data_IF_816299408144
#
_entry.id   IF_816299408144
#
_cell.length_a   1.000
_cell.length_b   1.000
_cell.length_c   1.000
_cell.angle_alpha   90.00
_cell.angle_beta   90.00
_cell.angle_gamma   90.00
#
_symmetry.space_group_name_H-M   'P 1'
#
loop_
_entity.id
_entity.type
_entity.pdbx_description
1 polymer ?
#
# COMPACT_ATOMS: atom_id res chain seq x y z
N UNK A 1 -19.94 -2.59 -8.85
CA UNK A 1 -18.73 -2.09 -9.18
C UNK A 1 -18.24 -0.66 -9.51
N UNK A 2 -17.74 0.41 -8.69
CA UNK A 2 -17.74 1.44 -9.15
C UNK A 2 -16.44 1.93 -8.76
N UNK A 3 -15.84 1.26 -7.77
CA UNK A 3 -14.57 1.06 -6.85
C UNK A 3 -13.32 0.89 -7.75
N UNK A 4 -13.40 -0.42 -8.48
CA UNK A 4 -12.46 -0.87 -9.70
C UNK A 4 -12.05 0.01 -10.78
N UNK A 5 -12.93 1.21 -11.27
CA UNK A 5 -12.99 2.13 -12.38
C UNK A 5 -12.09 3.47 -11.69
N UNK A 6 -11.96 3.64 -10.55
CA UNK A 6 -11.61 4.64 -9.84
C UNK A 6 -10.14 4.99 -9.82
N UNK A 7 -9.49 3.52 -9.17
CA UNK A 7 -8.31 3.11 -8.63
C UNK A 7 -7.51 2.88 -10.30
N UNK A 8 -7.79 2.49 -10.93
CA UNK A 8 -7.64 1.97 -12.56
C UNK A 8 -7.79 3.39 -13.28
N UNK A 9 -8.86 3.96 -12.70
CA UNK A 9 -8.58 5.86 -13.84
C UNK A 9 -7.37 6.36 -12.90
N UNK A 10 -7.08 6.45 -11.57
CA UNK A 10 -6.20 7.02 -10.99
C UNK A 10 -4.51 6.29 -11.26
N UNK A 11 -4.89 5.26 -11.58
CA UNK A 11 -3.57 4.67 -12.23
C UNK A 11 -2.59 5.33 -13.53
N UNK A 12 -3.98 5.36 -14.07
CA UNK A 12 -3.62 6.12 -15.49
C UNK A 12 -4.02 7.42 -15.82
N UNK A 13 -4.29 8.38 -14.57
CA UNK A 13 -4.09 9.36 -14.94
C UNK A 13 -2.23 10.05 -14.16
N UNK A 14 -2.07 9.15 -13.34
CA UNK A 14 -0.50 9.65 -13.08
C UNK A 14 0.27 8.89 -14.08
N UNK A 15 0.00 7.70 -14.73
CA UNK A 15 0.66 7.22 -16.17
C UNK A 15 0.71 8.36 -17.17
N UNK A 16 -0.35 9.10 -17.00
CA UNK A 16 -0.78 10.49 -18.46
C UNK A 16 0.07 11.63 -18.04
N UNK A 17 1.01 11.88 -16.96
CA UNK A 17 1.23 13.08 -16.73
C UNK A 17 0.89 14.73 -17.01
N UNK A 18 -0.49 14.22 -16.92
CA UNK A 18 -1.33 16.23 -17.33
C UNK A 18 -1.67 15.94 -15.69
N UNK A 19 -0.91 17.40 -15.23
CA UNK A 19 -1.73 18.39 -13.96
C UNK A 19 -2.72 17.33 -13.52
N UNK A 20 -2.84 16.44 -13.06
CA UNK A 20 -3.73 16.07 -12.49
C UNK A 20 -3.21 15.06 -11.09
N UNK A 21 -1.97 15.28 -10.84
CA UNK A 21 -1.16 15.14 -9.51
C UNK A 21 -2.11 15.39 -8.26
N UNK A 22 -2.71 16.51 -8.21
CA UNK A 22 -3.22 16.98 -6.70
C UNK A 22 -4.05 16.41 -6.52
N UNK A 23 -5.29 16.16 -7.37
CA UNK A 23 -6.65 14.94 -7.20
C UNK A 23 -6.19 13.38 -6.94
N UNK A 24 -4.82 13.54 -7.89
CA UNK A 24 -4.26 12.12 -7.78
C UNK A 24 -3.57 11.92 -6.16
N UNK A 25 -3.38 12.97 -5.82
CA UNK A 25 -2.58 13.31 -4.23
C UNK A 25 -3.77 12.83 -2.78
N UNK A 26 -5.16 13.78 -3.03
CA UNK A 26 -6.15 13.38 -2.38
C UNK A 26 -6.92 12.13 -2.31
N UNK A 27 -7.08 11.43 -3.84
CA UNK A 27 -7.97 9.74 -3.99
C UNK A 27 -7.51 9.31 -2.79
N UNK A 28 -6.00 9.07 -2.62
CA UNK A 28 -5.66 7.31 -2.11
C UNK A 28 -6.07 7.99 -0.55
N UNK A 29 -6.31 9.02 0.05
CA UNK A 29 -6.88 9.26 0.91
C UNK A 29 -7.92 8.43 1.39
N UNK A 30 -8.81 9.81 0.51
CA UNK A 30 -10.86 9.50 0.54
C UNK A 30 -10.42 7.92 0.11
N UNK A 31 -10.37 7.43 -0.99
CA UNK A 31 -10.29 6.10 -1.03
C UNK A 31 -9.99 4.89 0.16
N UNK A 32 -9.06 4.95 0.68
CA UNK A 32 -8.50 4.51 2.09
C UNK A 32 -9.38 4.28 3.11
N UNK A 33 -10.28 6.01 3.55
CA UNK A 33 -11.41 6.18 4.16
C UNK A 33 -12.95 5.47 3.67
N UNK A 34 -12.86 5.35 2.43
CA UNK A 34 -14.27 4.84 1.87
C UNK A 34 -14.16 3.09 1.61
N UNK A 35 -12.80 2.38 2.15
CA UNK A 35 -13.21 1.00 1.89
C UNK A 35 -12.17 0.32 2.56
N UNK A 36 -13.08 -1.01 2.80
CA UNK A 36 -12.73 -1.61 3.13
C UNK A 36 -10.72 -2.02 3.73
N UNK A 37 -10.11 -1.29 4.38
CA UNK A 37 -8.53 -1.44 4.63
C UNK A 37 -7.78 -2.68 3.37
N UNK A 38 -8.44 -4.07 4.31
CA UNK A 38 -8.23 -5.53 3.72
C UNK A 38 -8.30 -5.54 1.96
N UNK A 39 -9.12 -4.98 1.52
CA UNK A 39 -9.88 -5.57 0.08
C UNK A 39 -9.37 -4.68 -0.54
N UNK A 40 -8.73 -3.22 -0.50
CA UNK A 40 -7.88 -2.32 -0.91
C UNK A 40 -6.31 -2.73 -0.94
N UNK A 41 -5.56 -3.20 0.21
CA UNK A 41 -4.43 -3.78 0.24
C UNK A 41 -4.32 -5.04 -0.95
N UNK A 42 -5.10 -5.73 -1.00
CA UNK A 42 -4.89 -6.97 -2.29
C UNK A 42 -5.20 -5.87 -3.70
N UNK A 43 -5.55 -5.16 -4.08
CA UNK A 43 -5.80 -4.32 -5.12
C UNK A 43 -4.30 -3.57 -5.26
N UNK A 44 -3.50 -2.84 -4.06
CA UNK A 44 -3.24 -1.91 -4.28
C UNK A 44 -1.58 -2.57 -4.74
N UNK A 45 -1.43 -4.14 -3.83
CA UNK A 45 -0.36 -4.68 -3.92
C UNK A 45 -0.02 -4.72 -5.68
N UNK A 46 -0.67 -5.02 -6.81
CA UNK A 46 -0.31 -5.53 -8.40
C UNK A 46 0.82 -4.31 -8.74
N UNK A 47 0.22 -3.07 -8.02
CA UNK A 47 0.72 -1.97 -8.34
C UNK A 47 2.56 -1.77 -7.84
N UNK A 48 2.90 -2.03 -6.27
CA UNK A 48 4.65 -1.76 -5.82
C UNK A 48 5.60 -2.33 -6.74
N UNK A 49 5.40 -3.03 -7.24
CA UNK A 49 6.55 -3.54 -8.74
C UNK A 49 6.53 -2.91 -9.96
N UNK A 50 5.41 -1.93 -10.27
CA UNK A 50 5.22 -1.38 -11.27
C UNK A 50 6.68 -0.23 -12.09
N UNK A 51 6.55 -0.48 -13.58
CA UNK A 51 8.01 -0.06 -13.53
C UNK A 51 8.19 1.77 -13.56
N UNK A 52 6.64 2.49 -13.98
CA UNK A 52 6.59 3.54 -13.63
C UNK A 52 6.93 4.30 -12.11
N UNK A 53 7.88 4.79 -11.57
CA UNK A 53 8.32 5.25 -10.49
C UNK A 53 6.66 6.00 -9.78
N UNK A 54 6.51 6.94 -10.30
CA UNK A 54 5.05 7.66 -9.62
C UNK A 54 3.99 6.86 -9.60
N UNK A 55 3.99 5.46 -9.92
CA UNK A 55 2.62 4.87 -10.09
C UNK A 55 3.04 4.00 -8.48
N UNK A 56 4.36 3.75 -8.11
CA UNK A 56 4.86 2.99 -7.06
C UNK A 56 4.55 4.12 -5.96
N UNK A 57 5.34 4.86 -6.16
CA UNK A 57 4.80 5.68 -4.89
C UNK A 57 3.49 6.34 -4.54
N UNK A 58 2.58 6.65 -5.44
CA UNK A 58 1.29 6.86 -5.25
C UNK A 58 0.56 5.64 -5.06
N UNK A 59 0.95 4.63 -4.96
CA UNK A 59 0.32 3.48 -4.62
C UNK A 59 0.57 2.65 -2.96
N UNK A 60 2.43 3.30 -2.70
CA UNK A 60 2.80 2.76 -1.39
C UNK A 60 2.30 3.64 -0.46
N UNK A 61 1.94 4.80 -0.65
CA UNK A 61 1.40 5.79 0.69
C UNK A 61 -0.08 5.09 1.07
N UNK A 62 -1.05 4.75 0.29
CA UNK A 62 -2.38 4.26 0.60
C UNK A 62 -2.25 2.86 1.04
N UNK A 63 -1.08 2.09 0.89
CA UNK A 63 -0.90 0.46 0.97
C UNK A 63 -0.12 0.58 2.73
N UNK A 64 0.57 1.54 2.88
CA UNK A 64 0.87 1.67 4.04
C UNK A 64 -0.13 2.09 5.09
N UNK A 65 -0.69 3.09 4.66
CA UNK A 65 -2.47 3.85 5.68
C UNK A 65 -3.38 2.01 5.76
N UNK A 66 -3.31 1.59 4.61
CA UNK A 66 -4.17 0.40 4.95
C UNK A 66 -3.43 -0.47 6.18
N UNK A 67 -2.35 -0.67 5.96
CA UNK A 67 -1.78 -1.87 7.04
C UNK A 67 -1.56 -1.35 8.30
N UNK A 68 -1.28 0.16 8.74
CA UNK A 68 -1.52 0.69 9.40
C UNK A 68 -2.64 0.69 10.39
N UNK A 69 -3.88 0.78 9.67
CA UNK A 69 -5.79 0.81 10.46
C UNK A 69 -5.94 -0.38 10.41
N UNK A 70 -5.54 -1.21 9.72
CA UNK A 70 -5.80 -2.78 10.28
C UNK A 70 -5.22 -3.49 11.63
N UNK A 71 -6.43 -4.29 12.42
CA UNK A 71 -5.51 -4.93 13.28
C UNK A 71 -4.56 -5.70 13.12
N UNK A 72 -4.46 -6.87 13.80
CA UNK A 72 -3.69 -7.75 13.92
C UNK A 72 -3.79 -8.43 12.79
N UNK A 73 -5.12 -9.15 13.28
CA UNK A 73 -6.43 -10.21 12.47
C UNK A 73 -6.17 -10.09 10.72
N UNK A 74 -6.37 -8.69 10.66
CA UNK A 74 -6.53 -8.04 9.15
C UNK A 74 -5.02 -8.46 8.74
N UNK A 75 -3.85 -7.77 9.42
CA UNK A 75 -2.89 -7.81 8.84
C UNK A 75 -2.32 -9.72 8.74
N UNK A 76 -2.97 -10.35 9.31
CA UNK A 76 -2.45 -11.87 9.35
C UNK A 76 -3.08 -12.82 7.86
N UNK A 77 -4.69 -12.00 8.03
CA UNK A 77 -5.13 -12.35 7.21
C UNK A 77 -4.53 -11.84 5.38
N UNK A 78 -4.01 -11.05 5.20
CA UNK A 78 -3.10 -10.18 4.38
C UNK A 78 -1.82 -10.94 3.66
N UNK A 79 -1.57 -12.00 4.70
CA UNK A 79 -0.49 -12.39 5.22
C UNK A 79 1.02 -11.98 5.21
N UNK A 80 1.85 -12.03 6.62
CA UNK A 80 3.41 -11.01 6.99
C UNK A 80 4.28 -11.22 5.62
N UNK A 81 4.18 -12.91 4.95
CA UNK A 81 5.24 -12.35 4.02
C UNK A 81 4.82 -11.60 2.89
N UNK A 82 4.19 -11.02 2.69
CA UNK A 82 3.15 -10.49 1.40
C UNK A 82 3.83 -8.79 1.92
N UNK A 83 3.19 -8.91 3.07
CA UNK A 83 3.58 -7.26 4.02
C UNK A 83 5.53 -6.89 3.86
N UNK A 84 6.01 -7.99 4.36
CA UNK A 84 7.71 -7.92 3.58
C UNK A 84 8.13 -7.52 2.49
N UNK A 85 7.46 -8.70 1.66
CA UNK A 85 7.76 -8.48 -0.08
C UNK A 85 7.33 -6.83 -0.26
N UNK A 86 5.98 -6.91 0.11
CA UNK A 86 5.68 -5.37 -0.36
C UNK A 86 7.14 -4.14 0.02
N UNK A 87 6.96 -4.25 1.32
CA UNK A 87 8.21 -3.37 2.04
C UNK A 87 9.51 -3.09 1.52
N UNK A 88 10.09 -4.56 1.05
CA UNK A 88 11.85 -4.56 0.90
C UNK A 88 11.44 -4.36 -1.04
N UNK A 89 10.34 -4.61 -2.08
CA UNK A 89 10.19 -3.65 -2.90
C UNK A 89 10.16 -2.13 -3.06
N UNK A 90 9.82 -1.58 -1.72
CA UNK A 90 9.83 -0.47 -2.04
C UNK A 90 10.52 0.66 -1.09
N UNK A 91 11.54 -0.21 -0.14
CA UNK A 91 12.56 -0.02 0.47
C UNK A 91 13.88 0.94 -0.41
N UNK A 92 13.77 0.24 -1.10
CA UNK A 92 15.09 0.58 -2.27
C UNK A 92 14.55 1.56 -3.90
N UNK A 93 13.20 1.83 -3.49
CA UNK A 93 12.46 2.54 -4.50
C UNK A 93 13.25 4.41 -4.45
N UNK A 94 13.39 4.78 -5.77
CA UNK A 94 14.05 5.82 -6.22
C UNK A 94 13.46 7.16 -5.73
N UNK A 95 12.21 7.15 -5.64
CA UNK A 95 11.10 8.33 -4.66
C UNK A 95 11.16 8.19 -3.08
N UNK A 96 11.37 9.25 -2.35
CA UNK A 96 11.62 9.27 -1.10
C UNK A 96 10.02 8.37 -0.68
N UNK A 97 9.05 8.73 -1.12
CA UNK A 97 7.77 8.94 -0.41
C UNK A 97 7.40 7.08 -0.34
N UNK A 98 8.01 6.50 -1.51
CA UNK A 98 7.89 5.24 -1.64
C UNK A 98 8.44 4.22 -0.29
N UNK A 99 9.75 4.50 -0.27
CA UNK A 99 10.71 4.27 1.00
C UNK A 99 10.16 4.47 1.95
N UNK A 100 9.52 5.67 2.51
CA UNK A 100 8.96 6.07 3.95
C UNK A 100 7.58 5.40 4.04
N UNK A 101 6.65 4.91 3.06
CA UNK A 101 5.40 4.33 2.77
C UNK A 101 6.17 2.81 3.19
N UNK A 102 7.29 1.98 2.58
CA UNK A 102 7.91 0.82 2.99
C UNK A 102 8.53 0.51 4.55
N UNK A 103 9.20 1.83 5.00
CA UNK A 103 9.45 1.92 6.24
C UNK A 103 8.57 2.03 7.37
N UNK A 104 7.23 2.20 7.60
CA UNK A 104 6.13 2.15 8.17
C UNK A 104 5.21 1.10 7.69
N UNK A 105 5.09 0.32 6.68
CA UNK A 105 5.14 -1.00 6.78
C UNK A 105 5.99 -2.00 7.22
N UNK A 106 7.47 -1.99 7.43
CA UNK A 106 8.19 -2.70 8.37
C UNK A 106 7.61 -2.89 9.74
N UNK A 107 7.44 -1.30 10.22
CA UNK A 107 7.46 -0.96 11.69
C UNK A 107 5.95 -1.71 12.18
N UNK A 108 4.64 -1.53 11.59
CA UNK A 108 3.47 -1.98 11.59
C UNK A 108 3.61 -3.48 10.96
N UNK A 109 4.50 -4.30 10.62
CA UNK A 109 4.87 -5.89 10.66
C UNK A 109 5.20 -6.42 11.50
N UNK A 110 6.00 -5.42 12.66
CA UNK A 110 6.79 -5.98 13.66
C UNK A 110 6.15 -7.10 14.41
N UNK A 111 5.12 -6.18 15.28
CA UNK A 111 4.32 -6.70 16.24
C UNK A 111 3.48 -8.23 16.02
N UNK A 112 3.27 -7.98 15.12
CA UNK A 112 2.60 -9.39 14.20
C UNK A 112 3.58 -10.94 14.35
N UNK A 113 4.79 -10.28 14.01
CA UNK A 113 5.86 -11.22 13.54
C UNK A 113 6.34 -11.57 15.04
N UNK A 114 6.59 -10.86 15.64
CA UNK A 114 6.55 -11.28 17.16
C UNK A 114 5.98 -12.55 18.05
N UNK A 115 4.59 -11.85 17.70
CA UNK A 115 3.31 -12.38 18.15
C UNK A 115 3.35 -14.11 17.87
N UNK A 116 3.70 -14.07 16.70
CA UNK A 116 3.56 -15.65 15.50
C UNK A 116 4.53 -16.18 15.66
N UNK A 117 5.94 -15.44 16.02
CA UNK A 117 6.70 -16.62 16.80
C UNK A 117 6.89 -17.37 18.10
N UNK A 118 6.10 -16.22 19.22
CA UNK A 118 6.06 -17.09 20.28
C UNK A 118 4.44 -17.88 20.40
N UNK A 119 3.58 -17.58 19.70
CA UNK A 119 2.64 -19.19 19.62
C UNK A 119 3.11 -20.07 18.97
N UNK A 120 4.62 -20.36 17.79
CA UNK A 120 5.20 -21.31 17.27
C UNK A 120 5.99 -21.94 18.13
N UNK A 121 6.51 -21.56 19.74
CA UNK A 121 6.77 -22.28 20.93
C UNK A 121 6.34 -22.64 21.76
#
# INVERSE_FOLDING_TARGET
MPTLQLLQSLVKAIQDNKFVCEEADRTPKTVVDSMNPLLLLHKLRAHVGHSNLRVRAKCAVPISNCVSKMDLEGRKEFGLISLIQTAANLLTDKLPEAREAARSIVVSSYEPLVENEEQMK
#
